data_IF_838208886249
#
_entry.id   IF_838208886249
#
_cell.length_a   1.000
_cell.length_b   1.000
_cell.length_c   1.000
_cell.angle_alpha   90.00
_cell.angle_beta   90.00
_cell.angle_gamma   90.00
#
_symmetry.space_group_name_H-M   'P 1'
#
loop_
_entity.id
_entity.type
_entity.pdbx_description
1 polymer ?
#
# COMPACT_ATOMS: atom_id res chain seq x y z
N UNK A 1 8.51 -12.08 -21.58
CA UNK A 1 8.65 -12.36 -20.18
C UNK A 1 10.37 -13.21 -20.31
N UNK A 2 10.42 -12.30 -19.32
CA UNK A 2 11.85 -13.54 -18.39
C UNK A 2 11.66 -14.83 -18.20
N UNK A 3 12.60 -15.75 -18.13
CA UNK A 3 12.71 -17.29 -17.40
C UNK A 3 12.21 -16.47 -15.37
N UNK A 4 12.77 -15.66 -14.79
CA UNK A 4 12.38 -15.35 -13.65
C UNK A 4 11.34 -14.50 -13.65
N UNK A 5 10.62 -13.74 -14.34
CA UNK A 5 9.38 -12.66 -14.18
C UNK A 5 8.54 -13.88 -14.36
N UNK A 6 8.90 -15.33 -15.46
CA UNK A 6 7.81 -16.63 -15.50
C UNK A 6 7.69 -16.90 -14.04
N UNK A 7 8.38 -17.34 -13.49
CA UNK A 7 8.46 -17.89 -11.80
C UNK A 7 8.17 -17.18 -10.84
N UNK A 8 8.00 -15.93 -10.46
CA UNK A 8 7.46 -14.77 -9.89
C UNK A 8 5.88 -15.18 -9.82
N UNK A 9 5.38 -14.79 -11.32
CA UNK A 9 3.83 -14.49 -11.87
C UNK A 9 3.33 -16.31 -11.32
N UNK A 10 4.08 -17.49 -11.16
CA UNK A 10 3.20 -18.28 -10.53
C UNK A 10 2.64 -18.09 -8.84
N UNK A 11 3.48 -16.75 -7.77
CA UNK A 11 2.99 -16.35 -7.18
C UNK A 11 1.64 -15.28 -7.18
N UNK A 12 1.70 -14.99 -7.97
CA UNK A 12 0.78 -13.85 -8.52
C UNK A 12 -0.86 -14.84 -8.83
N UNK A 13 -0.88 -15.77 -8.59
CA UNK A 13 -1.80 -16.50 -8.64
C UNK A 13 -2.46 -16.92 -7.80
N UNK A 14 -2.09 -16.47 -5.76
CA UNK A 14 -2.36 -16.79 -5.09
C UNK A 14 -3.11 -15.56 -5.03
N UNK A 15 -5.06 -16.10 -4.70
CA UNK A 15 -5.38 -15.12 -3.76
C UNK A 15 -6.17 -15.78 -2.09
N UNK A 16 -6.55 -14.84 -1.35
CA UNK A 16 -7.66 -15.05 -0.42
C UNK A 16 -8.86 -15.94 -1.13
N UNK A 17 -9.08 -15.71 -2.73
CA UNK A 17 -10.27 -16.74 -2.92
C UNK A 17 -9.82 -17.64 -3.26
N UNK A 18 -8.60 -17.60 -4.23
CA UNK A 18 -8.03 -18.86 -4.53
C UNK A 18 -6.59 -19.11 -3.61
N UNK A 19 -6.67 -19.60 -2.82
CA UNK A 19 -5.25 -19.79 -1.76
C UNK A 19 -4.69 -20.96 -2.17
N UNK A 20 -5.50 -22.11 -3.31
CA UNK A 20 -4.55 -23.47 -3.21
C UNK A 20 -4.23 -23.61 -5.09
N UNK A 21 -3.29 -24.34 -5.28
CA UNK A 21 -3.41 -24.54 -6.57
C UNK A 21 -2.39 -25.61 -6.90
N UNK A 22 -2.93 -26.28 -8.36
CA UNK A 22 -2.31 -27.50 -8.15
C UNK A 22 -1.50 -27.24 -9.43
N UNK A 23 -0.48 -28.31 -9.68
CA UNK A 23 0.51 -27.98 -10.89
C UNK A 23 -0.36 -27.69 -12.31
N UNK A 24 -1.71 -28.63 -12.34
CA UNK A 24 -2.43 -28.71 -13.74
C UNK A 24 -3.09 -27.41 -13.69
N UNK A 25 -3.90 -26.68 -12.74
CA UNK A 25 -4.48 -25.34 -12.56
C UNK A 25 -3.02 -24.41 -12.98
N UNK A 26 -1.95 -24.37 -12.06
CA UNK A 26 -1.01 -23.44 -13.07
C UNK A 26 -0.40 -23.84 -14.34
N UNK A 27 -0.34 -24.67 -15.35
CA UNK A 27 -0.11 -24.93 -16.24
C UNK A 27 -1.33 -24.28 -16.96
N UNK A 28 -2.75 -24.79 -16.59
CA UNK A 28 -3.63 -23.80 -17.25
C UNK A 28 -3.89 -22.28 -17.35
N UNK A 29 -3.69 -21.96 -16.07
CA UNK A 29 -3.91 -20.38 -15.90
C UNK A 29 -2.32 -19.43 -16.57
N UNK A 30 -1.29 -20.21 -16.63
CA UNK A 30 -0.33 -19.67 -17.13
C UNK A 30 0.33 -20.08 -18.28
N UNK A 31 -0.72 -20.92 -18.96
CA UNK A 31 0.04 -21.80 -20.43
C UNK A 31 1.05 -21.78 -20.69
N UNK A 32 2.27 -22.39 -19.51
CA UNK A 32 3.22 -22.82 -19.35
C UNK A 32 2.89 -24.59 -19.76
N UNK A 33 4.43 -24.65 -20.24
CA UNK A 33 4.37 -26.14 -20.87
C UNK A 33 4.46 -26.98 -18.86
N UNK A 34 3.88 -28.30 -18.90
CA UNK A 34 3.74 -28.51 -17.62
C UNK A 34 5.26 -29.00 -16.82
N UNK A 35 6.34 -28.97 -17.87
CA UNK A 35 7.92 -29.26 -17.19
C UNK A 35 8.23 -27.99 -17.05
N UNK A 36 7.74 -26.99 -17.28
CA UNK A 36 7.86 -25.58 -16.91
C UNK A 36 7.78 -24.71 -15.73
N UNK A 37 6.07 -25.32 -15.90
CA UNK A 37 5.27 -24.91 -14.29
C UNK A 37 5.95 -25.68 -13.41
N UNK A 38 5.89 -27.16 -13.39
CA UNK A 38 6.79 -27.96 -12.95
C UNK A 38 8.64 -27.58 -12.14
N UNK A 39 9.05 -27.62 -12.75
CA UNK A 39 10.23 -26.83 -12.39
C UNK A 39 9.91 -25.05 -12.12
N UNK A 40 9.43 -24.41 -11.58
CA UNK A 40 8.71 -23.21 -11.58
C UNK A 40 8.53 -23.43 -9.61
N UNK A 41 7.53 -24.40 -10.26
CA UNK A 41 6.50 -24.58 -8.77
C UNK A 41 8.16 -25.40 -7.51
N UNK A 42 8.41 -25.98 -8.48
CA UNK A 42 9.95 -26.90 -7.16
C UNK A 42 10.39 -25.98 -6.53
N UNK A 43 11.12 -25.15 -7.55
CA UNK A 43 11.92 -24.00 -7.21
C UNK A 43 11.50 -22.71 -6.24
N UNK A 44 10.14 -22.77 -6.28
CA UNK A 44 9.39 -21.99 -4.96
C UNK A 44 9.46 -22.44 -3.52
N UNK A 45 9.01 -24.33 -3.76
CA UNK A 45 8.88 -25.08 -2.65
C UNK A 45 10.12 -24.96 -2.10
N UNK A 46 11.18 -25.18 -2.91
CA UNK A 46 12.58 -25.44 -1.87
C UNK A 46 13.19 -24.63 -1.70
N UNK A 47 12.53 -22.62 -2.07
CA UNK A 47 12.89 -21.82 -1.42
C UNK A 47 11.99 -21.54 -0.34
N UNK A 48 10.63 -22.34 -0.07
CA UNK A 48 10.12 -22.06 1.22
C UNK A 48 8.58 -21.29 0.85
N UNK A 49 8.84 -20.78 -0.54
CA UNK A 49 7.79 -19.42 -0.74
C UNK A 49 6.44 -20.45 -1.64
N UNK A 50 6.87 -21.67 -1.53
CA UNK A 50 5.27 -22.18 -1.45
C UNK A 50 5.39 -23.96 -0.65
N UNK A 51 4.37 -24.76 -0.69
CA UNK A 51 4.60 -25.54 0.45
C UNK A 51 3.35 -26.83 -0.30
N UNK A 52 3.84 -27.78 -0.65
CA UNK A 52 2.78 -29.11 -0.96
C UNK A 52 1.96 -29.42 -0.21
N UNK A 53 0.98 -28.78 -0.04
CA UNK A 53 -0.39 -29.62 0.95
C UNK A 53 -1.05 -31.24 0.84
N UNK A 54 -0.40 -31.79 -0.41
CA UNK A 54 -0.79 -33.42 -0.88
C UNK A 54 -1.29 -33.26 -1.83
N UNK A 55 -1.71 -34.39 -2.38
CA UNK A 55 -2.38 -34.76 -4.11
C UNK A 55 -1.64 -33.88 -5.27
N UNK A 56 -1.05 -32.92 -4.89
CA UNK A 56 0.07 -32.35 -6.09
C UNK A 56 -0.12 -30.83 -6.16
N UNK A 57 -1.34 -30.65 -4.71
CA UNK A 57 -1.57 -29.13 -4.14
C UNK A 57 -0.41 -28.18 -3.34
N UNK A 58 -0.53 -26.77 -3.60
CA UNK A 58 0.49 -25.87 -3.00
C UNK A 58 -0.49 -24.84 -2.69
N UNK A 59 0.30 -24.00 -1.63
CA UNK A 59 -0.35 -23.06 -1.10
C UNK A 59 1.21 -22.08 -1.00
N UNK A 60 0.57 -20.40 -0.44
CA UNK A 60 2.04 -19.70 0.11
C UNK A 60 2.81 -20.74 1.12
N UNK A 61 4.15 -20.63 1.21
CA UNK A 61 5.14 -21.35 2.06
C UNK A 61 5.27 -20.10 3.48
N UNK A 62 5.71 -20.52 4.25
CA UNK A 62 6.19 -19.78 5.67
C UNK A 62 7.38 -18.85 5.30
N UNK A 63 8.07 -18.69 4.31
CA UNK A 63 9.02 -17.59 4.24
C UNK A 63 8.28 -16.59 4.14
N UNK A 64 7.14 -15.99 3.68
CA UNK A 64 6.74 -15.03 3.50
C UNK A 64 6.71 -14.23 4.99
N UNK A 65 5.95 -14.80 6.01
CA UNK A 65 6.00 -15.00 7.32
C UNK A 65 7.77 -14.31 8.09
N UNK A 66 8.57 -14.64 7.61
CA UNK A 66 9.79 -14.61 7.85
C UNK A 66 10.64 -13.39 7.03
N UNK A 67 9.88 -13.00 6.20
CA UNK A 67 10.12 -12.02 5.46
C UNK A 67 9.34 -10.75 6.18
N UNK A 68 8.15 -10.85 6.42
CA UNK A 68 7.31 -10.16 6.99
C UNK A 68 7.76 -10.08 8.38
N UNK A 69 8.38 -10.13 8.76
CA UNK A 69 8.85 -10.40 10.15
C UNK A 69 10.26 -9.16 10.13
N UNK A 70 11.13 -9.45 9.14
CA UNK A 70 11.93 -8.52 8.79
C UNK A 70 11.89 -7.33 8.57
N UNK A 71 10.45 -7.15 7.44
CA UNK A 71 10.10 -6.10 7.11
C UNK A 71 9.72 -5.38 8.19
N UNK A 72 9.11 -5.65 9.46
CA UNK A 72 8.51 -4.98 10.81
C UNK A 72 9.73 -4.60 11.40
N UNK A 73 10.41 -5.21 11.75
CA UNK A 73 11.78 -4.64 12.51
C UNK A 73 12.71 -3.66 11.49
N UNK A 74 12.99 -3.73 10.07
CA UNK A 74 14.01 -3.04 9.73
C UNK A 74 13.06 -1.87 8.69
N UNK A 75 12.01 -1.97 8.52
CA UNK A 75 11.37 -0.94 7.24
C UNK A 75 11.39 0.61 8.42
N UNK A 76 12.31 1.68 7.62
CA UNK A 76 12.18 2.87 8.80
C UNK A 76 10.88 3.58 8.93
N UNK A 77 10.16 3.34 8.11
CA UNK A 77 8.38 4.13 8.41
C UNK A 77 7.71 3.39 9.30
N UNK A 78 7.97 2.14 9.43
CA UNK A 78 7.32 1.16 10.32
C UNK A 78 8.00 1.44 11.58
N UNK A 79 9.19 1.32 12.06
CA UNK A 79 9.77 1.86 12.77
C UNK A 79 9.20 3.27 13.44
N UNK A 80 9.41 4.28 12.68
CA UNK A 80 9.24 5.92 13.08
C UNK A 80 7.76 5.63 13.50
N UNK A 81 6.74 4.77 12.68
CA UNK A 81 5.31 5.12 13.17
C UNK A 81 4.95 4.12 14.52
N UNK A 82 5.52 3.44 14.99
CA UNK A 82 5.46 2.94 15.96
C UNK A 82 5.26 3.28 17.38
N UNK A 83 5.42 4.48 17.40
CA UNK A 83 5.77 5.31 18.49
C UNK A 83 4.86 6.70 18.85
N UNK A 84 3.93 6.77 16.92
CA UNK A 84 3.11 7.66 16.98
C UNK A 84 1.76 7.14 16.83
N UNK A 85 1.49 6.35 15.93
CA UNK A 85 0.24 5.77 15.94
C UNK A 85 -0.49 5.16 16.91
N UNK A 86 0.09 4.47 18.27
CA UNK A 86 -0.86 4.03 19.15
C UNK A 86 -0.98 5.32 19.91
N UNK A 87 0.01 6.20 20.01
CA UNK A 87 -0.32 7.22 20.63
C UNK A 87 -1.73 8.35 19.64
N UNK A 88 -1.64 8.22 18.64
CA UNK A 88 -2.57 9.63 18.34
C UNK A 88 -4.25 8.19 18.25
N UNK A 89 -4.22 6.76 18.19
CA UNK A 89 -5.03 6.17 18.38
C UNK A 89 -6.05 6.23 19.75
N UNK A 90 -4.91 6.63 20.97
CA UNK A 90 -5.80 6.56 22.22
C UNK A 90 -6.54 7.84 22.18
N UNK A 91 -5.55 9.08 21.70
CA UNK A 91 -6.06 10.12 21.77
C UNK A 91 -7.48 10.20 20.44
N UNK A 92 -7.98 9.91 19.35
CA UNK A 92 -9.18 9.78 18.72
C UNK A 92 -10.10 9.15 19.82
N UNK A 93 -9.63 8.10 20.51
CA UNK A 93 -10.51 7.26 21.53
C UNK A 93 -11.74 6.24 20.50
N UNK A 94 -11.10 6.03 19.23
CA UNK A 94 -11.74 5.02 18.51
C UNK A 94 -11.22 4.91 16.83
N UNK A 95 -12.02 4.53 16.46
CA UNK A 95 -11.72 4.54 14.99
C UNK A 95 -10.30 3.27 14.49
N UNK A 96 -9.83 3.27 13.34
CA UNK A 96 -8.82 2.25 12.87
C UNK A 96 -7.56 3.87 12.48
N UNK A 97 -6.58 3.31 12.55
CA UNK A 97 -5.34 4.08 11.81
C UNK A 97 -5.07 3.51 11.01
N UNK A 98 -4.63 3.48 9.81
CA UNK A 98 -4.10 2.95 8.40
C UNK A 98 -2.39 3.91 8.47
N UNK A 99 -1.78 2.99 8.52
CA UNK A 99 -0.48 3.09 7.65
C UNK A 99 -0.23 3.15 6.33
N UNK A 100 0.27 3.37 5.36
CA UNK A 100 0.46 2.89 3.56
C UNK A 100 1.58 3.67 3.04
N UNK A 101 1.74 2.66 2.26
CA UNK A 101 2.81 3.15 1.54
C UNK A 101 2.56 2.76 -0.22
N UNK A 102 3.20 3.29 -0.61
CA UNK A 102 3.01 3.46 -2.14
C UNK A 102 4.47 2.22 -2.67
N UNK A 103 3.39 0.62 -3.57
CA UNK A 103 4.02 -0.30 -4.06
C UNK A 103 4.08 -0.39 -5.73
N UNK A 104 4.49 -0.18 -6.48
CA UNK A 104 4.52 -0.20 -7.70
C UNK A 104 3.25 1.10 -8.12
N UNK A 105 2.23 0.62 -8.37
CA UNK A 105 0.76 1.27 -9.27
C UNK A 105 -0.17 0.94 -8.06
N UNK A 106 0.19 0.31 -6.62
CA UNK A 106 -0.78 -0.17 -5.78
C UNK A 106 -0.41 0.65 -4.06
N UNK A 107 -1.30 1.17 -3.68
CA UNK A 107 -0.84 1.70 -2.31
C UNK A 107 -1.43 0.28 -1.43
N UNK A 108 -0.71 -0.21 -0.68
CA UNK A 108 -0.49 -0.92 0.40
C UNK A 108 -0.50 -0.94 2.12
N UNK A 109 -1.61 -1.04 2.56
CA UNK A 109 -1.37 -0.99 3.46
C UNK A 109 -0.48 -1.78 4.59
N UNK A 110 0.11 -1.17 5.60
CA UNK A 110 1.75 -1.93 6.08
C UNK A 110 1.48 -1.79 7.40
N UNK A 111 0.72 -1.14 8.24
CA UNK A 111 0.26 -1.35 9.37
C UNK A 111 -1.38 -0.96 9.95
N UNK A 112 -1.50 -1.01 10.86
CA UNK A 112 -3.05 -1.06 11.61
C UNK A 112 -3.11 -0.57 12.62
N UNK A 113 -3.60 0.47 13.53
CA UNK A 113 -3.85 0.57 14.66
C UNK A 113 -5.74 0.61 15.23
N UNK A 114 -6.32 0.14 15.80
CA UNK A 114 -5.85 -1.22 16.61
C UNK A 114 -5.63 -2.59 15.78
N UNK A 115 -4.70 -3.33 15.75
CA UNK A 115 -4.47 -4.81 15.16
C UNK A 115 -5.91 -5.50 14.69
N UNK A 116 -6.86 -5.67 15.84
CA UNK A 116 -8.07 -5.98 15.42
C UNK A 116 -9.24 -4.94 15.70
N UNK A 117 -10.26 -4.99 14.77
CA UNK A 117 -11.38 -4.39 14.50
C UNK A 117 -12.91 -5.21 14.58
N UNK A 118 -13.92 -4.92 15.35
CA UNK A 118 -14.74 -5.14 15.38
C UNK A 118 -15.85 -4.96 14.02
N UNK A 119 -15.12 -4.45 12.97
CA UNK A 119 -15.99 -3.85 11.50
C UNK A 119 -15.24 -4.36 10.56
N UNK A 120 -16.23 -4.62 9.42
CA UNK A 120 -15.35 -5.20 7.90
C UNK A 120 -15.25 -3.96 7.35
N UNK A 121 -13.55 -3.73 6.89
CA UNK A 121 -12.89 -2.77 6.51
C UNK A 121 -12.32 -3.53 5.46
N UNK A 122 -12.95 -3.07 4.06
CA UNK A 122 -12.07 -4.00 2.64
C UNK A 122 -10.54 -3.88 2.76
N UNK A 123 -9.88 -2.94 3.62
CA UNK A 123 -8.18 -2.73 3.22
C UNK A 123 -7.58 -2.81 4.47
N UNK A 124 -7.35 -3.97 5.36
CA UNK A 124 -6.47 -4.22 6.10
C UNK A 124 -5.07 -4.08 6.01
N UNK A 125 -4.11 -4.29 6.64
CA UNK A 125 -2.94 -4.43 6.82
C UNK A 125 -2.28 -5.95 5.50
N UNK A 126 -1.49 -5.25 4.73
CA UNK A 126 -1.17 -6.93 3.48
C UNK A 126 -2.11 -6.68 2.23
N UNK A 127 -3.14 -5.89 2.38
CA UNK A 127 -4.16 -6.01 1.39
C UNK A 127 -3.87 -4.30 0.36
N UNK A 128 -3.75 -4.65 -0.57
CA UNK A 128 -3.65 -3.55 -2.12
C UNK A 128 -4.99 -3.10 -2.11
N UNK A 129 -4.69 -1.58 -2.24
CA UNK A 129 -6.10 -0.29 -2.08
C UNK A 129 -5.87 -0.32 -3.82
N UNK A 130 -7.23 0.25 -4.24
CA UNK A 130 -7.03 0.84 -5.48
C UNK A 130 -6.66 2.26 -5.48
N UNK A 131 -5.49 2.53 -6.70
CA UNK A 131 -5.09 3.95 -6.98
C UNK A 131 -5.66 5.37 -6.32
N UNK A 132 -6.66 5.42 -6.91
CA UNK A 132 -7.70 6.10 -7.41
C UNK A 132 -9.16 6.52 -6.69
N UNK A 133 -8.86 5.69 -5.20
CA UNK A 133 -10.09 5.98 -4.33
C UNK A 133 -9.43 5.85 -2.64
N UNK A 134 -10.35 6.48 -1.76
CA UNK A 134 -10.62 6.72 -0.86
C UNK A 134 -8.58 7.72 -0.10
N UNK A 135 -9.24 8.32 0.84
CA UNK A 135 -8.50 9.10 1.49
C UNK A 135 -6.51 8.69 1.36
N UNK A 136 -6.23 7.55 1.93
CA UNK A 136 -5.19 6.95 2.06
C UNK A 136 -4.21 6.92 0.33
N UNK A 137 -4.95 6.71 -0.52
CA UNK A 137 -4.51 6.80 -1.82
C UNK A 137 -4.09 8.09 -2.71
N UNK A 138 -5.34 8.90 -2.48
CA UNK A 138 -5.51 10.04 -3.31
C UNK A 138 -4.66 11.33 -2.66
N UNK A 139 -4.35 10.93 -1.38
CA UNK A 139 -2.97 12.12 -0.39
C UNK A 139 -1.80 11.39 -1.21
N UNK A 140 -1.37 10.26 -1.35
CA UNK A 140 -0.14 9.77 -1.87
C UNK A 140 0.17 10.33 -2.98
N UNK A 141 -1.35 10.25 -4.36
CA UNK A 141 -1.26 10.49 -5.77
C UNK A 141 -1.15 11.99 -5.64
N UNK A 142 -1.56 12.95 -4.82
CA UNK A 142 -1.72 14.39 -4.65
C UNK A 142 0.11 14.69 -4.53
N UNK A 143 0.71 13.61 -3.55
CA UNK A 143 2.32 14.34 -3.95
C UNK A 143 3.12 13.64 -4.49
N UNK A 144 2.41 12.85 -5.70
CA UNK A 144 3.70 12.61 -6.73
C UNK A 144 3.77 13.82 -7.60
N UNK A 145 5.04 13.06 -7.84
CA UNK A 145 5.91 14.12 -9.45
C UNK A 145 5.01 14.73 -9.94
N UNK A 146 4.67 15.49 -11.15
CA UNK A 146 4.07 15.57 -12.02
C UNK A 146 3.97 14.65 -13.18
N UNK A 147 5.70 13.80 -13.61
CA UNK A 147 5.65 13.27 -14.24
C UNK A 147 4.91 11.68 -13.92
N UNK A 148 5.05 11.46 -12.80
CA UNK A 148 4.35 10.24 -12.76
C UNK A 148 2.98 10.47 -12.45
N UNK A 149 2.27 11.62 -12.46
CA UNK A 149 0.82 12.07 -12.25
C UNK A 149 1.05 11.51 -13.79
N UNK A 150 1.38 12.20 -15.01
CA UNK A 150 1.15 12.28 -16.05
C UNK A 150 0.78 10.69 -16.78
N UNK A 151 2.09 10.07 -16.36
CA UNK A 151 2.24 8.56 -16.65
C UNK A 151 0.68 7.62 -16.28
N UNK A 152 0.40 7.79 -14.84
CA UNK A 152 -0.98 7.23 -14.45
C UNK A 152 -1.96 7.77 -15.00
N UNK A 153 -2.34 8.68 -15.63
CA UNK A 153 -3.13 9.96 -16.21
C UNK A 153 -3.49 9.17 -17.20
N UNK A 154 -2.45 9.02 -18.42
CA UNK A 154 -2.30 8.07 -19.54
C UNK A 154 -2.75 6.61 -19.65
N UNK A 155 -2.47 6.14 -18.52
CA UNK A 155 -2.67 4.67 -18.74
C UNK A 155 -3.54 4.21 -17.68
N UNK A 156 -4.66 5.24 -17.04
CA UNK A 156 -5.89 4.85 -16.07
C UNK A 156 -6.83 5.68 -16.32
N UNK A 157 -7.42 6.30 -17.35
CA UNK A 157 -7.86 7.40 -17.49
C UNK A 157 -8.92 7.47 -17.34
N UNK A 158 -9.94 6.24 -17.33
CA UNK A 158 -11.18 5.43 -17.17
C UNK A 158 -11.31 5.01 -15.94
N UNK A 159 -10.37 4.93 -15.11
CA UNK A 159 -10.01 4.63 -13.97
C UNK A 159 -10.38 5.91 -12.93
N UNK A 160 -9.75 7.00 -13.26
CA UNK A 160 -9.74 8.65 -13.08
C UNK A 160 -10.92 8.99 -12.81
N UNK A 161 -11.26 8.87 -14.34
CA UNK A 161 -12.62 8.92 -14.52
C UNK A 161 -13.74 8.73 -13.47
N UNK A 162 -14.24 7.32 -13.62
CA UNK A 162 -15.11 6.23 -12.48
C UNK A 162 -15.01 7.09 -11.28
N UNK A 163 -13.54 7.64 -10.38
CA UNK A 163 -13.03 7.88 -9.41
C UNK A 163 -13.19 9.47 -8.95
N UNK A 164 -14.20 9.89 -10.02
CA UNK A 164 -14.39 11.62 -9.84
C UNK A 164 -13.38 12.21 -9.85
N UNK A 165 -12.12 12.01 -10.14
CA UNK A 165 -10.76 12.54 -10.16
C UNK A 165 -10.78 13.83 -11.67
N UNK A 166 -11.22 13.56 -12.83
CA UNK A 166 -11.69 14.59 -13.73
C UNK A 166 -11.28 13.18 -15.18
N UNK A 167 -11.71 14.08 -16.08
CA UNK A 167 -11.56 13.50 -17.62
C UNK A 167 -10.76 13.86 -18.25
N UNK A 168 -10.09 15.28 -17.69
CA UNK A 168 -9.10 15.83 -18.42
C UNK A 168 -8.03 16.11 -17.66
N UNK A 169 -6.79 15.98 -17.88
CA UNK A 169 -5.61 16.26 -17.11
C UNK A 169 -5.77 17.44 -16.34
N UNK A 170 -6.09 18.88 -16.52
CA UNK A 170 -6.13 20.01 -15.61
C UNK A 170 -7.10 19.84 -15.16
N UNK A 171 -8.20 19.01 -14.73
CA UNK A 171 -8.87 18.64 -13.77
C UNK A 171 -8.52 17.99 -12.90
N UNK A 172 -7.50 16.50 -13.08
CA UNK A 172 -7.27 15.59 -12.70
C UNK A 172 -5.94 15.84 -11.77
N UNK A 173 -5.28 16.92 -12.78
CA UNK A 173 -4.03 17.65 -11.89
C UNK A 173 -4.91 18.92 -10.52
N UNK A 174 -5.32 19.42 -11.05
CA UNK A 174 -6.28 20.55 -10.10
C UNK A 174 -6.95 20.04 -8.77
N UNK A 175 -7.49 18.61 -9.11
CA UNK A 175 -7.91 18.15 -8.13
C UNK A 175 -7.19 17.66 -7.26
N UNK A 176 -5.86 17.11 -7.38
CA UNK A 176 -4.67 17.01 -6.82
C UNK A 176 -3.88 18.19 -6.20
N UNK A 177 -3.83 19.16 -6.66
CA UNK A 177 -3.44 19.98 -6.21
C UNK A 177 -3.96 20.86 -5.00
N UNK A 178 -5.13 20.96 -4.82
CA UNK A 178 -5.87 21.22 -3.90
C UNK A 178 -6.19 20.11 -2.53
N UNK A 179 -5.73 18.89 -2.75
CA UNK A 179 -5.59 17.98 -1.65
C UNK A 179 -4.11 18.21 -1.03
N UNK A 180 -2.98 18.90 -2.32
CA UNK A 180 -1.72 18.64 -1.83
C UNK A 180 -1.58 20.49 -0.96
N UNK A 181 -2.46 21.13 -1.17
CA UNK A 181 -2.48 22.45 -0.50
C UNK A 181 -3.14 22.22 0.79
N UNK A 182 -4.08 21.43 0.72
CA UNK A 182 -5.02 21.26 1.98
C UNK A 182 -4.13 20.55 3.14
N UNK A 183 -3.18 19.69 2.22
CA UNK A 183 -2.26 18.63 3.08
C UNK A 183 -3.19 17.40 3.91
N UNK A 184 -4.04 17.66 3.25
CA UNK A 184 -5.00 16.50 3.85
C UNK A 184 -5.62 15.56 2.66
N UNK A 185 -7.00 14.54 2.67
CA UNK A 185 -7.76 14.43 2.07
C UNK A 185 -8.88 13.37 2.41
N UNK A 186 -9.88 13.87 2.39
CA UNK A 186 -11.45 13.11 3.08
C UNK A 186 -11.86 12.79 2.00
N UNK A 187 -12.32 11.25 2.37
CA UNK A 187 -13.03 10.34 1.18
C UNK A 187 -14.65 9.70 2.54
N UNK A 188 -15.62 9.87 1.51
CA UNK A 188 -16.57 9.57 2.24
C UNK A 188 -17.55 8.12 1.52
N UNK A 189 -17.19 6.73 1.66
CA UNK A 189 -17.93 5.79 1.09
C UNK A 189 -17.53 5.13 0.05
N UNK A 190 -16.41 5.44 -0.06
CA UNK A 190 -15.46 5.52 -2.08
C UNK A 190 -15.25 4.18 -1.79
N UNK A 191 -15.15 3.53 -0.93
CA UNK A 191 -14.30 2.51 -0.42
C UNK A 191 -15.30 1.41 0.07
N UNK A 192 -15.12 1.52 1.53
CA UNK A 192 -16.29 0.84 2.28
C UNK A 192 -17.33 2.03 2.20
N UNK A 193 -19.08 1.51 2.40
CA UNK A 193 -20.05 2.25 2.84
C UNK A 193 -20.42 2.70 4.24
N UNK A 194 -20.37 3.70 4.18
CA UNK A 194 -20.66 4.17 5.74
C UNK A 194 -19.18 4.69 6.40
N UNK A 195 -18.38 4.56 5.81
CA UNK A 195 -16.70 4.71 6.06
C UNK A 195 -16.60 6.06 5.58
N UNK A 196 -15.85 7.13 6.38
CA UNK A 196 -15.19 7.91 6.22
C UNK A 196 -13.71 7.79 6.72
N UNK A 197 -12.96 8.30 5.67
CA UNK A 197 -11.03 8.16 5.56
C UNK A 197 -10.94 9.67 5.79
N UNK A 198 -9.84 9.81 6.66
CA UNK A 198 -9.02 11.48 6.55
C UNK A 198 -7.42 11.14 6.54
N UNK A 199 -6.75 11.03 5.43
CA UNK A 199 -5.50 10.68 4.69
C UNK A 199 -4.65 12.05 4.96
N UNK A 200 -3.22 12.29 5.20
CA UNK A 200 -1.83 12.91 5.65
C UNK A 200 -0.96 12.12 4.82
N UNK A 201 -0.23 12.64 4.19
CA UNK A 201 0.82 12.36 3.23
C UNK A 201 2.00 12.20 4.14
N UNK A 202 2.68 11.44 4.29
CA UNK A 202 4.31 10.93 4.84
C UNK A 202 5.44 11.41 4.24
N UNK A 203 6.49 11.75 4.59
CA UNK A 203 7.78 12.32 3.38
C UNK A 203 9.00 11.55 4.28
N UNK A 204 9.59 11.27 2.98
CA UNK A 204 11.02 10.63 3.82
C UNK A 204 12.15 11.82 3.81
N UNK A 205 11.80 13.24 2.97
CA UNK A 205 12.31 14.11 2.96
C UNK A 205 11.25 15.25 3.01
N UNK A 206 11.49 16.70 2.76
CA UNK A 206 10.61 17.51 2.54
C UNK A 206 10.04 17.40 0.82
N UNK A 207 10.22 16.94 -0.12
CA UNK A 207 9.42 16.24 -0.78
C UNK A 207 8.83 15.27 -1.74
N UNK A 208 9.83 14.00 -0.98
CA UNK A 208 9.54 12.87 -1.31
C UNK A 208 8.24 11.96 -0.51
N UNK A 209 7.50 11.94 -1.03
CA UNK A 209 5.85 11.10 -0.79
C UNK A 209 6.46 9.90 -0.53
N UNK A 210 6.31 8.89 0.78
CA UNK A 210 6.55 7.68 0.91
C UNK A 210 5.27 6.75 1.32
N UNK A 211 4.53 7.58 1.78
CA UNK A 211 3.63 6.53 2.50
C UNK A 211 2.17 7.88 2.72
N UNK A 212 1.27 7.14 3.53
CA UNK A 212 0.17 7.72 4.17
C UNK A 212 -0.31 7.43 5.68
N UNK A 213 -0.72 8.53 6.64
CA UNK A 213 -1.50 8.22 7.48
C UNK A 213 -2.82 8.45 7.66
N UNK A 214 -3.89 7.30 7.61
CA UNK A 214 -5.58 7.59 7.22
C UNK A 214 -5.97 7.23 8.52
N UNK A 215 -6.73 7.90 9.18
CA UNK A 215 -7.74 8.00 10.21
C UNK A 215 -9.06 7.45 9.26
N UNK A 216 -9.42 6.23 9.92
CA UNK A 216 -10.84 5.76 9.43
C UNK A 216 -11.89 5.80 10.69
N UNK A 217 -13.10 6.33 9.85
CA UNK A 217 -14.03 6.56 11.10
C UNK A 217 -15.61 5.89 10.70
N UNK A 218 -16.34 5.71 11.53
CA UNK A 218 -17.79 4.47 10.87
C UNK A 218 -18.67 5.24 10.86
N UNK A 219 -18.98 6.36 10.18
CA UNK A 219 -20.14 7.41 10.49
C UNK A 219 -19.73 8.26 9.28
N UNK A 220 -20.04 8.02 8.22
CA UNK A 220 -20.87 9.41 7.06
C UNK A 220 -21.09 10.42 7.40
N UNK A 221 -21.90 10.81 8.44
CA UNK A 221 -22.54 11.37 9.49
C UNK A 221 -21.56 12.61 10.00
N UNK A 222 -20.67 12.43 10.44
CA UNK A 222 -19.88 12.93 11.62
C UNK A 222 -19.05 13.99 10.61
N UNK A 223 -19.28 15.14 11.41
CA UNK A 223 -18.49 16.73 11.00
C UNK A 223 -16.70 16.05 11.40
N UNK A 224 -16.23 16.01 10.47
CA UNK A 224 -14.74 15.96 10.60
C UNK A 224 -14.18 17.03 11.52
N UNK A 225 -14.22 16.80 12.83
CA UNK A 225 -13.46 18.07 13.14
C UNK A 225 -12.13 18.29 12.89
N UNK A 226 -12.01 19.97 12.94
CA UNK A 226 -10.33 20.05 12.54
C UNK A 226 -9.38 19.67 13.16
N UNK A 227 -9.44 19.47 14.75
CA UNK A 227 -8.48 18.92 15.45
C UNK A 227 -8.03 17.31 15.22
N UNK A 228 -8.53 16.67 14.60
CA UNK A 228 -8.20 15.06 14.31
C UNK A 228 -6.98 15.75 13.12
N UNK A 229 -7.43 16.38 11.79
CA UNK A 229 -6.65 16.79 10.40
C UNK A 229 -5.22 17.53 11.49
N UNK A 230 -5.65 18.68 11.84
CA UNK A 230 -4.22 19.19 12.79
C UNK A 230 -3.00 17.79 13.39
N UNK A 231 -4.07 16.97 14.62
CA UNK A 231 -2.98 16.10 15.19
C UNK A 231 -2.49 14.98 14.15
N UNK A 232 -3.79 14.72 13.04
CA UNK A 232 -2.39 13.96 12.12
C UNK A 232 -1.44 14.65 10.77
N UNK A 233 -1.50 15.38 10.90
CA UNK A 233 -0.72 16.61 10.18
C UNK A 233 0.43 16.36 11.08
N UNK A 234 0.63 16.78 12.17
CA UNK A 234 1.82 16.64 13.35
C UNK A 234 1.81 15.49 13.71
N UNK A 235 1.18 14.16 13.75
CA UNK A 235 1.81 12.50 14.06
C UNK A 235 2.30 12.66 12.68
N UNK A 236 2.05 13.11 11.10
CA UNK A 236 2.87 12.56 10.12
C UNK A 236 4.09 13.65 9.57
N UNK A 237 4.09 14.73 10.86
CA UNK A 237 5.55 15.30 10.76
C UNK A 237 6.57 14.29 11.76
N UNK A 238 5.84 14.31 12.84
CA UNK A 238 7.01 13.36 13.56
C UNK A 238 7.56 12.01 12.99
N UNK A 239 6.69 11.42 12.27
CA UNK A 239 6.94 10.38 11.55
C UNK A 239 7.88 10.49 10.83
N UNK A 240 7.81 11.37 10.26
CA UNK A 240 8.66 12.31 8.71
C UNK A 240 10.22 12.68 9.37
N UNK A 241 10.24 13.32 10.50
CA UNK A 241 11.02 13.20 11.14
C UNK A 241 12.22 12.69 12.13
N UNK A 242 11.29 11.68 12.36
CA UNK A 242 11.89 10.12 12.75
C UNK A 242 12.77 8.85 11.71
N UNK A 243 12.33 9.30 10.53
CA UNK A 243 12.74 8.66 9.59
C UNK A 243 13.71 9.58 8.75
N UNK A 244 13.83 10.97 8.73
CA UNK A 244 14.94 11.67 8.48
C UNK A 244 16.41 11.19 9.52
N UNK A 245 16.12 11.24 10.69
CA UNK A 245 16.90 10.55 11.36
C UNK A 245 17.35 9.23 11.21
N UNK A 246 16.66 8.61 11.46
CA UNK A 246 16.99 7.07 11.23
C UNK A 246 18.08 6.98 9.90
N UNK A 247 17.06 7.34 8.94
CA UNK A 247 18.11 7.67 7.46
C UNK A 247 19.77 8.43 7.47
N UNK A 248 19.91 9.21 8.15
CA UNK A 248 21.13 10.30 8.21
C UNK A 248 22.17 9.15 8.96
N UNK A 249 21.71 8.52 10.54
CA UNK A 249 22.50 7.15 11.20
C UNK A 249 22.84 6.29 10.40
N UNK A 250 22.10 5.88 9.14
CA UNK A 250 22.68 4.89 7.93
C UNK A 250 23.29 5.80 6.75
N UNK A 251 23.52 6.83 6.92
CA UNK A 251 24.34 7.43 5.87
C UNK A 251 25.73 6.77 5.82
N UNK A 252 25.91 6.36 6.88
CA UNK A 252 27.37 5.99 6.50
C UNK A 252 27.06 4.07 6.17
N UNK A 253 26.09 3.67 5.47
CA UNK A 253 26.07 2.36 4.76
C UNK A 253 24.45 2.66 3.58
N UNK A 254 23.80 3.66 2.88
CA UNK A 254 23.51 3.32 1.77
C UNK A 254 22.82 5.15 1.29
N UNK A 255 23.58 5.55 0.24
CA UNK A 255 22.70 6.14 -0.56
C UNK A 255 21.83 6.26 -1.26
N UNK A 256 20.56 6.32 -0.34
CA UNK A 256 19.11 5.98 -1.71
C UNK A 256 18.32 5.17 -0.80
N UNK A 257 17.88 5.51 0.21
CA UNK A 257 16.40 4.94 0.65
C UNK A 257 15.58 5.63 -0.15
N UNK A 258 14.62 4.92 -1.42
CA UNK A 258 13.46 5.15 -1.39
C UNK A 258 12.45 3.88 -1.26
N UNK A 259 11.58 3.93 -0.39
CA UNK A 259 10.56 3.17 -0.04
C UNK A 259 9.70 2.90 -1.22
N UNK A 260 9.63 4.04 -2.03
CA UNK A 260 8.88 3.97 -3.28
C UNK A 260 9.72 3.41 -4.45
N UNK A 261 9.64 2.34 -4.72
CA UNK A 261 10.09 1.80 -5.54
C UNK A 261 9.76 2.11 -7.27
N UNK A 262 10.99 2.75 -8.12
CA UNK A 262 10.66 3.51 -9.10
C UNK A 262 9.72 3.28 -10.20
N UNK A 263 8.61 3.69 -10.25
CA UNK A 263 7.52 3.56 -11.21
C UNK A 263 8.40 2.85 -13.06
N UNK A 264 9.68 3.37 -13.06
CA UNK A 264 10.45 3.31 -14.18
C UNK A 264 10.84 1.21 -14.59
N UNK A 265 10.75 0.81 -13.80
CA UNK A 265 11.19 -0.78 -13.57
C UNK A 265 10.26 -1.68 -13.97
N UNK A 266 8.86 -1.06 -14.48
CA UNK A 266 7.82 -1.88 -14.61
C UNK A 266 7.33 -1.37 -16.27
N UNK A 267 8.42 -2.32 -16.92
CA UNK A 267 8.06 -2.47 -18.41
C UNK A 267 6.72 -2.98 -18.74
#
# INVERSE_FOLDING_TARGET
MSSLERLLSVLDLYSEVEPIWTLEEITNETGYTRSTAYRYVKELCDSGLLISIGKGAHVLGPRFIEFDRLIRNTDPLLIAAQKVIPQLHREFGGGLLLLSSLYGDKVLCIHQEPLIVDFKVSYTRGRPMPLFYGATAKIILANLSERKLEKLFLNHRLEISKAGLGDEWDQFKGRLEIMRSDGYCISRGEVDHGVTGIGTAIFADNKSVIGSLTYVMFDASTNVDKSIMSRLNEGCDSISSEIYKILQNHDNMTAGYSPVIPFNQIN
#
